data_IF_531824468150
#
_entry.id   IF_531824468150
#
_cell.length_a   1.000
_cell.length_b   1.000
_cell.length_c   1.000
_cell.angle_alpha   90.00
_cell.angle_beta   90.00
_cell.angle_gamma   90.00
#
_symmetry.space_group_name_H-M   'P 1'
#
loop_
_entity.id
_entity.type
_entity.pdbx_description
1 polymer ?
#
# COMPACT_ATOMS: atom_id res chain seq x y z
N UNK A 1 -1.57 1.81 16.09
CA UNK A 1 -2.68 2.47 16.64
C UNK A 1 -3.98 2.02 15.63
N UNK A 2 -4.57 1.93 16.58
CA UNK A 2 -6.52 1.85 15.57
C UNK A 2 -6.55 3.47 14.84
N UNK A 3 -6.84 3.05 13.50
CA UNK A 3 -7.71 4.58 12.71
C UNK A 3 -8.75 4.01 12.59
N UNK A 4 -9.11 3.31 12.31
CA UNK A 4 -10.65 3.10 12.32
C UNK A 4 -11.20 2.47 14.19
N UNK A 5 -11.56 3.01 14.63
CA UNK A 5 -12.18 2.17 16.08
C UNK A 5 -13.70 1.48 15.23
N UNK A 6 -14.51 1.89 14.55
CA UNK A 6 -15.60 1.18 14.24
C UNK A 6 -15.58 -0.06 13.82
N UNK A 7 -14.34 -0.52 12.89
CA UNK A 7 -14.13 -1.96 12.32
C UNK A 7 -12.97 -2.03 12.58
N UNK A 8 -12.38 -1.36 14.05
CA UNK A 8 -11.41 -2.17 14.54
C UNK A 8 -9.47 -2.14 13.48
N UNK A 9 -9.93 -1.11 12.82
CA UNK A 9 -8.62 -1.26 12.04
C UNK A 9 -7.78 -0.65 12.14
N UNK A 10 -6.25 -0.94 12.00
CA UNK A 10 -4.78 -0.35 12.80
C UNK A 10 -4.21 0.10 11.60
N UNK A 11 -3.35 1.20 11.80
CA UNK A 11 -2.52 1.33 10.98
C UNK A 11 -1.63 0.36 10.26
N UNK A 12 -1.04 -0.51 10.90
CA UNK A 12 -0.36 -1.77 10.22
C UNK A 12 -1.17 -2.47 9.44
N UNK A 13 -2.41 -2.60 9.67
CA UNK A 13 -3.03 -3.22 8.58
C UNK A 13 -3.38 -2.75 7.45
N UNK A 14 -3.71 -1.30 7.98
CA UNK A 14 -3.31 -0.25 5.95
C UNK A 14 -1.86 -0.08 5.30
N UNK A 15 -1.23 -0.51 6.33
CA UNK A 15 0.12 -0.44 5.88
C UNK A 15 0.73 -1.42 5.02
N UNK A 16 0.28 -2.95 5.54
CA UNK A 16 -0.11 -4.14 5.04
C UNK A 16 -0.82 -4.30 3.61
N UNK A 17 -2.05 -3.87 3.80
CA UNK A 17 -2.61 -3.50 2.68
C UNK A 17 -2.44 -2.82 1.25
N UNK A 18 -2.39 -1.73 1.55
CA UNK A 18 -0.68 -1.07 0.94
C UNK A 18 0.65 -1.08 -0.03
N UNK A 19 1.31 -2.30 0.72
CA UNK A 19 2.27 -3.18 0.48
C UNK A 19 1.51 -3.79 -0.26
N UNK A 20 0.72 -4.53 0.03
CA UNK A 20 0.20 -6.10 -1.11
C UNK A 20 -0.56 -5.09 -2.62
N UNK A 21 -0.86 -4.16 -2.17
CA UNK A 21 -1.21 -3.52 -3.42
C UNK A 21 -2.45 -2.69 -3.77
N UNK A 22 -3.04 -2.35 -2.27
CA UNK A 22 -4.31 -1.59 -2.52
C UNK A 22 -4.01 -0.04 -2.34
N UNK A 23 -4.23 0.33 -3.43
CA UNK A 23 -4.43 1.76 -4.12
C UNK A 23 -5.06 2.93 -3.70
N UNK A 24 -6.94 2.57 -3.17
CA UNK A 24 -7.91 3.56 -2.69
C UNK A 24 -8.48 3.26 -1.36
N UNK A 25 -8.71 4.54 -0.88
CA UNK A 25 -9.58 4.22 0.54
C UNK A 25 -10.76 3.65 -0.20
N UNK A 26 -11.33 3.21 -0.91
CA UNK A 26 -12.30 2.29 -1.67
C UNK A 26 -12.13 1.25 -1.62
N UNK A 27 -10.85 0.61 -2.30
CA UNK A 27 -10.77 -1.08 -2.27
C UNK A 27 -10.06 -0.93 -0.59
N UNK A 28 -9.49 -0.18 0.08
CA UNK A 28 -9.50 -0.48 1.96
C UNK A 28 -10.56 -0.88 2.30
N UNK A 29 -11.79 -0.01 2.01
CA UNK A 29 -13.00 -0.11 2.52
C UNK A 29 -13.57 -1.30 2.33
N UNK A 30 -14.05 -2.00 0.94
CA UNK A 30 -14.15 -3.05 0.60
C UNK A 30 -13.73 -4.04 1.45
N UNK A 31 -12.19 -4.03 1.94
CA UNK A 31 -11.07 -5.38 2.64
C UNK A 31 -11.52 -5.25 3.70
N UNK A 32 -11.57 -4.08 4.70
CA UNK A 32 -11.70 -3.90 6.10
C UNK A 32 -12.81 -3.36 6.75
N UNK A 33 -14.15 -2.35 6.00
CA UNK A 33 -15.10 -2.03 6.66
C UNK A 33 -14.01 -0.22 6.78
N UNK A 34 -12.75 -0.26 6.54
CA UNK A 34 -12.51 1.09 7.14
C UNK A 34 -13.24 2.53 6.35
N UNK A 35 -13.80 3.29 7.13
CA UNK A 35 -14.60 4.38 6.99
C UNK A 35 -15.91 3.88 6.11
N UNK A 36 -16.62 2.72 6.41
CA UNK A 36 -17.72 2.72 6.56
C UNK A 36 -18.94 2.97 7.18
N UNK A 37 -18.79 3.64 8.50
CA UNK A 37 -20.19 3.63 9.82
C UNK A 37 -19.52 4.90 9.78
N UNK A 38 -18.76 5.27 11.05
CA UNK A 38 -18.08 7.11 11.20
C UNK A 38 -18.05 8.17 9.99
N UNK A 39 -16.88 7.29 9.22
CA UNK A 39 -16.26 7.82 8.15
C UNK A 39 -15.25 9.17 8.41
N UNK A 40 -14.97 8.98 10.00
CA UNK A 40 -14.30 9.80 10.56
C UNK A 40 -12.65 9.56 10.50
N UNK A 41 -12.40 8.19 10.23
CA UNK A 41 -11.04 7.25 10.07
C UNK A 41 -10.53 7.90 8.42
N UNK A 42 -11.65 8.61 7.72
CA UNK A 42 -11.11 8.49 6.11
C UNK A 42 -9.98 9.62 5.89
N UNK A 43 -9.56 11.24 6.39
CA UNK A 43 -8.54 11.15 5.85
C UNK A 43 -7.07 11.26 6.92
N UNK A 44 -7.07 10.41 8.09
CA UNK A 44 -6.00 9.13 8.41
C UNK A 44 -5.58 8.51 7.53
N UNK A 45 -6.76 7.66 7.46
CA UNK A 45 -6.90 6.36 6.92
C UNK A 45 -5.53 6.65 4.93
N UNK A 46 -6.36 7.72 4.69
CA UNK A 46 -6.09 7.75 3.17
C UNK A 46 -4.48 8.35 3.44
N UNK A 47 -4.15 9.86 4.45
CA UNK A 47 -2.55 9.50 4.75
C UNK A 47 -1.96 8.67 5.01
N UNK A 48 -2.21 7.65 5.55
CA UNK A 48 -1.57 6.18 5.92
C UNK A 48 -1.29 5.78 4.78
N UNK A 49 -2.33 5.23 3.87
CA UNK A 49 -2.13 4.38 2.78
C UNK A 49 -1.04 5.17 1.55
N UNK A 50 -1.06 6.76 1.51
CA UNK A 50 0.00 7.91 0.41
C UNK A 50 0.71 7.19 0.98
N UNK A 51 1.53 7.33 2.41
CA UNK A 51 2.64 7.55 3.32
C UNK A 51 3.37 5.99 2.51
N UNK A 52 2.44 5.05 2.77
CA UNK A 52 3.02 3.52 2.35
C UNK A 52 3.21 3.28 1.13
N UNK A 53 2.13 3.93 0.41
CA UNK A 53 2.69 3.52 -1.10
C UNK A 53 3.99 4.21 -1.57
N UNK A 54 4.06 5.90 -1.32
CA UNK A 54 5.03 6.16 -1.46
C UNK A 54 6.32 5.64 -1.26
N UNK A 55 6.47 5.15 -0.11
CA UNK A 55 7.18 4.28 0.62
C UNK A 55 7.92 3.35 0.30
N UNK A 56 6.67 2.81 -0.34
CA UNK A 56 6.77 0.92 -1.41
C UNK A 56 7.22 1.70 -2.64
N UNK A 57 6.78 2.31 -2.98
CA UNK A 57 7.16 2.95 -4.38
C UNK A 57 8.68 3.10 -4.53
N UNK A 58 9.31 4.03 -3.19
CA UNK A 58 10.79 4.37 -3.33
C UNK A 58 11.62 3.25 -3.01
N UNK A 59 11.26 2.24 -2.22
CA UNK A 59 11.64 0.74 -2.16
C UNK A 59 11.55 -0.19 -3.06
N UNK A 60 11.03 0.10 -3.75
CA UNK A 60 10.39 -0.77 -5.26
C UNK A 60 11.32 -0.14 -6.41
N UNK A 61 11.73 0.90 -6.81
CA UNK A 61 12.70 1.62 -7.76
C UNK A 61 13.95 1.40 -7.21
N UNK A 62 14.35 1.05 -5.66
CA UNK A 62 15.61 0.69 -5.37
C UNK A 62 15.78 -1.05 -5.30
N UNK A 63 14.95 -1.50 -5.29
CA UNK A 63 15.03 -3.04 -6.03
C UNK A 63 15.02 -3.27 -6.92
N UNK A 64 14.74 -2.32 -7.85
CA UNK A 64 14.97 -2.81 -9.36
C UNK A 64 16.54 -3.13 -10.05
N UNK A 65 16.27 -4.11 -10.31
CA UNK A 65 17.74 -4.34 -11.15
C UNK A 65 17.99 -3.40 -11.88
N UNK A 66 18.93 -2.51 -12.00
CA UNK A 66 19.50 -1.86 -12.74
C UNK A 66 20.35 -2.46 -13.87
N UNK A 67 19.82 -2.24 -15.24
CA UNK A 67 19.79 -3.23 -16.54
C UNK A 67 21.20 -3.83 -16.15
N UNK A 68 20.79 -5.34 -15.80
CA UNK A 68 21.93 -6.42 -16.43
C UNK A 68 21.08 -6.51 -18.08
N UNK A 69 22.15 -6.01 -19.58
CA UNK A 69 21.52 -6.82 -20.46
C UNK A 69 21.51 -7.88 -20.44
N UNK A 70 20.42 -9.07 -20.86
CA UNK A 70 20.67 -10.00 -21.14
C UNK A 70 21.26 -10.75 -21.80
N UNK A 71 22.40 -11.65 -21.84
CA UNK A 71 23.99 -11.44 -22.71
C UNK A 71 23.08 -12.98 -23.80
N UNK A 72 23.72 -12.12 -24.67
CA UNK A 72 23.28 -12.54 -26.36
C UNK A 72 24.25 -13.97 -26.35
N UNK A 73 23.51 -14.76 -25.85
CA UNK A 73 24.36 -16.27 -25.93
C UNK A 73 23.78 -16.87 -26.88
N UNK A 74 24.35 -16.32 -28.35
CA UNK A 74 24.99 -16.51 -29.52
C UNK A 74 26.22 -16.14 -30.03
N UNK A 75 27.34 -15.96 -30.95
CA UNK A 75 27.55 -18.02 -31.84
C UNK A 75 28.52 -18.63 -31.58
N UNK A 76 28.58 -19.98 -31.00
CA UNK A 76 29.30 -20.62 -32.20
C UNK A 76 27.71 -21.86 -32.61
#
# INVERSE_FOLDING_TARGET
MFVCICNAVSDREICNLARRGVETLEELRLLTGCSDCCGQCAPEAESILLATRAAVAAERGAQQPVGLPRPVQHPF
#
